data_IF_122073384226
#
_entry.id   IF_122073384226
#
_cell.length_a   1.000
_cell.length_b   1.000
_cell.length_c   1.000
_cell.angle_alpha   90.00
_cell.angle_beta   90.00
_cell.angle_gamma   90.00
#
_symmetry.space_group_name_H-M   'P 1'
#
loop_
_entity.id
_entity.type
_entity.pdbx_description
1 polymer ?
#
# COMPACT_ATOMS: atom_id res chain seq x y z
N UNK A 1 14.28 -19.94 -10.72
CA UNK A 1 14.13 -20.71 -9.79
C UNK A 1 13.07 -19.48 -9.46
N UNK A 2 12.04 -19.01 -9.63
CA UNK A 2 11.27 -17.78 -9.04
C UNK A 2 10.67 -18.38 -7.26
N UNK A 3 9.98 -17.41 -6.69
CA UNK A 3 9.65 -17.94 -5.20
C UNK A 3 7.75 -18.70 -5.61
N UNK A 4 7.69 -17.98 -6.81
CA UNK A 4 6.00 -18.14 -7.55
C UNK A 4 6.48 -19.48 -8.12
N UNK A 5 7.63 -20.31 -8.21
CA UNK A 5 7.43 -21.31 -8.40
C UNK A 5 7.04 -22.44 -7.53
N UNK A 6 6.95 -22.00 -5.40
CA UNK A 6 5.99 -22.89 -4.77
C UNK A 6 5.17 -22.75 -4.29
N UNK A 7 4.22 -21.91 -4.85
CA UNK A 7 2.99 -21.28 -4.83
C UNK A 7 1.73 -22.18 -4.91
N UNK A 8 1.57 -22.85 -4.24
CA UNK A 8 0.10 -23.74 -4.30
C UNK A 8 -1.26 -22.95 -5.00
N UNK A 9 -1.32 -21.67 -4.59
CA UNK A 9 -1.99 -20.52 -5.10
C UNK A 9 -1.55 -19.04 -4.24
N UNK A 10 -2.23 -17.74 -5.35
CA UNK A 10 -1.19 -16.58 -5.11
C UNK A 10 -2.48 -15.62 -5.50
N UNK A 11 -2.60 -14.71 -4.34
CA UNK A 11 -3.57 -13.83 -4.96
C UNK A 11 -3.04 -12.41 -4.68
N UNK A 12 -3.33 -11.82 -6.02
CA UNK A 12 -2.78 -10.12 -6.03
C UNK A 12 -4.05 -9.20 -5.51
N UNK A 13 -3.68 -8.27 -4.29
CA UNK A 13 -4.80 -7.32 -4.45
C UNK A 13 -4.67 -5.64 -4.75
N UNK A 14 -5.76 -5.52 -5.79
CA UNK A 14 -5.42 -4.58 -6.58
C UNK A 14 -6.45 -3.31 -6.28
N UNK A 15 -6.10 -2.29 -5.94
CA UNK A 15 -7.21 -1.18 -6.64
C UNK A 15 -6.84 0.06 -7.39
N UNK A 16 -7.41 1.71 -7.17
CA UNK A 16 -6.61 2.22 -8.41
C UNK A 16 -6.08 3.07 -7.24
N UNK A 17 -4.51 3.79 -7.97
CA UNK A 17 -3.85 4.29 -7.55
C UNK A 17 -3.86 5.30 -6.66
N UNK A 18 -5.04 6.14 -6.46
CA UNK A 18 -5.49 7.11 -5.73
C UNK A 18 -6.20 7.07 -4.39
N UNK A 19 -6.92 5.62 -4.79
CA UNK A 19 -7.41 5.32 -3.50
C UNK A 19 -6.04 4.27 -2.77
N UNK A 20 -4.88 3.58 -2.88
CA UNK A 20 -3.63 3.17 -2.26
C UNK A 20 -2.42 4.73 -1.48
N UNK A 21 -2.79 5.51 -2.59
CA UNK A 21 -2.34 6.81 -2.10
C UNK A 21 -2.98 7.00 -1.11
N UNK A 22 -4.45 7.56 -0.38
CA UNK A 22 -5.01 8.23 0.23
C UNK A 22 -4.91 6.92 1.20
N UNK A 23 -5.03 5.95 1.16
CA UNK A 23 -4.50 4.67 2.30
C UNK A 23 -3.12 4.63 2.90
N UNK A 24 -2.59 4.83 2.55
CA UNK A 24 -0.83 5.09 2.74
C UNK A 24 -0.89 6.49 3.62
N UNK A 25 -1.20 7.78 3.30
CA UNK A 25 -1.21 8.86 3.80
C UNK A 25 -2.32 9.04 5.14
N UNK A 26 -3.30 8.23 4.96
CA UNK A 26 -4.60 8.14 6.06
C UNK A 26 -3.94 6.96 7.11
N UNK A 27 -3.03 6.13 6.87
CA UNK A 27 -1.96 5.38 7.60
C UNK A 27 -1.24 6.30 8.54
N UNK A 28 -0.38 6.98 7.42
CA UNK A 28 0.89 7.54 7.40
C UNK A 28 0.85 7.77 9.34
N UNK A 29 -0.48 9.21 8.57
CA UNK A 29 -1.08 10.07 9.83
C UNK A 29 -1.54 9.13 11.38
N UNK A 30 -2.28 8.06 11.39
CA UNK A 30 -2.43 7.19 12.33
C UNK A 30 -1.49 6.67 12.88
N UNK A 31 -0.35 6.56 12.34
CA UNK A 31 0.81 5.83 12.80
C UNK A 31 1.85 7.00 13.45
N UNK A 32 1.62 8.43 12.80
CA UNK A 32 2.86 9.52 13.48
C UNK A 32 2.01 9.83 14.94
N UNK A 33 0.48 10.10 14.84
CA UNK A 33 -0.50 9.88 15.94
C UNK A 33 -0.37 9.37 17.06
N UNK A 34 -0.04 7.84 16.95
CA UNK A 34 0.46 7.06 18.05
C UNK A 34 2.14 7.13 18.71
N UNK A 35 2.49 7.22 17.46
CA UNK A 35 4.06 7.65 17.94
C UNK A 35 4.70 8.60 19.30
N UNK A 36 3.55 9.38 19.91
CA UNK A 36 4.21 10.00 21.23
C UNK A 36 4.11 8.99 22.38
N UNK A 37 2.82 7.82 22.20
CA UNK A 37 2.83 7.01 23.49
C UNK A 37 4.05 5.72 23.35
N UNK A 38 5.08 5.72 22.06
CA UNK A 38 6.20 4.83 21.98
C UNK A 38 7.42 5.80 21.57
N UNK A 39 8.55 6.04 22.75
CA UNK A 39 9.32 6.28 23.05
C UNK A 39 10.39 5.60 21.74
N UNK A 40 10.58 4.21 21.85
CA UNK A 40 11.32 3.77 20.08
C UNK A 40 10.51 3.74 19.21
N UNK A 41 9.51 4.41 18.79
CA UNK A 41 9.01 4.30 17.92
C UNK A 41 9.81 5.25 16.60
N UNK A 42 10.04 4.72 15.22
CA UNK A 42 10.52 5.09 13.90
C UNK A 42 9.84 6.13 13.62
N UNK A 43 8.36 6.55 13.93
CA UNK A 43 7.58 7.99 13.42
C UNK A 43 7.79 9.04 14.94
N UNK A 44 8.55 8.85 15.40
CA UNK A 44 8.95 10.17 16.75
C UNK A 44 9.60 11.13 15.53
N UNK A 45 10.41 11.10 14.90
CA UNK A 45 10.86 11.58 13.72
C UNK A 45 9.99 12.32 12.99
N UNK A 46 8.53 12.23 12.77
CA UNK A 46 7.44 13.23 12.34
C UNK A 46 6.63 13.49 13.35
N UNK A 47 6.83 13.66 14.13
CA UNK A 47 6.39 13.78 15.50
C UNK A 47 5.97 15.34 15.90
N UNK A 48 6.97 16.24 15.19
CA UNK A 48 6.98 17.57 15.35
C UNK A 48 6.52 18.02 14.37
N UNK A 49 6.13 17.35 13.19
CA UNK A 49 5.30 17.94 11.90
C UNK A 49 3.99 18.64 12.19
N UNK A 50 3.28 19.25 11.66
CA UNK A 50 1.86 19.58 11.92
C UNK A 50 1.12 18.98 10.94
N UNK A 51 0.17 18.66 10.97
CA UNK A 51 -0.88 17.59 9.91
C UNK A 51 -0.25 17.89 8.64
N UNK A 52 -0.33 19.23 8.05
CA UNK A 52 -0.07 19.38 6.85
C UNK A 52 1.03 19.22 6.39
N UNK A 53 1.96 19.23 6.98
CA UNK A 53 3.24 18.65 6.98
C UNK A 53 3.51 17.29 6.90
N UNK A 54 2.90 16.67 7.50
CA UNK A 54 3.12 15.20 8.02
C UNK A 54 1.98 14.21 6.23
N UNK A 55 1.23 15.04 6.10
CA UNK A 55 0.49 14.45 5.25
C UNK A 55 1.25 14.92 3.29
N UNK A 56 2.29 16.23 3.41
CA UNK A 56 2.82 16.63 2.51
C UNK A 56 4.21 15.40 2.29
N UNK A 57 4.80 15.17 3.64
CA UNK A 57 5.55 14.64 3.84
C UNK A 57 5.70 12.67 3.35
N UNK A 58 4.34 12.51 3.74
CA UNK A 58 3.32 11.12 3.65
C UNK A 58 3.20 10.89 1.96
N UNK A 59 2.95 12.04 0.92
CA UNK A 59 2.53 12.09 -0.31
C UNK A 59 4.15 12.23 -1.03
N UNK A 60 5.00 13.04 -0.31
CA UNK A 60 6.08 13.13 -0.98
C UNK A 60 6.94 11.86 -1.23
N UNK A 61 6.80 10.96 -0.03
CA UNK A 61 7.31 9.38 0.37
C UNK A 61 6.85 8.78 -0.80
N UNK A 62 5.25 8.65 -0.49
CA UNK A 62 4.17 7.72 -1.64
C UNK A 62 4.73 7.83 -3.12
N UNK A 63 5.24 9.35 -3.78
CA UNK A 63 5.52 9.56 -5.30
C UNK A 63 6.98 9.04 -5.22
N UNK A 64 7.74 9.63 -4.51
CA UNK A 64 9.24 9.09 -4.26
C UNK A 64 9.71 7.42 -4.32
N UNK A 65 8.63 6.93 -3.86
CA UNK A 65 9.22 5.50 -3.12
C UNK A 65 8.21 4.51 -3.90
N UNK A 66 7.16 4.69 -2.78
CA UNK A 66 6.10 3.33 -3.26
C UNK A 66 5.41 3.44 -4.39
N UNK A 67 4.99 4.47 -4.90
CA UNK A 67 4.39 4.24 -6.20
C UNK A 67 5.46 4.21 -7.31
N UNK A 68 6.61 4.31 -7.71
CA UNK A 68 7.76 3.88 -8.41
C UNK A 68 7.75 2.04 -8.51
N UNK A 69 7.85 1.71 -7.35
CA UNK A 69 7.84 0.15 -6.81
C UNK A 69 6.62 -0.38 -7.09
N UNK A 70 5.07 0.46 -6.97
CA UNK A 70 3.84 -0.23 -7.24
C UNK A 70 4.00 -0.51 -8.49
N UNK A 71 4.67 0.58 -9.81
CA UNK A 71 4.13 0.65 -11.37
C UNK A 71 5.24 -0.33 -11.81
N UNK A 72 6.70 -0.48 -11.47
CA UNK A 72 7.49 -1.18 -11.99
C UNK A 72 7.83 -2.30 -11.74
N UNK A 73 7.52 -2.28 -9.89
CA UNK A 73 7.73 -4.06 -9.53
C UNK A 73 6.75 -4.92 -9.13
N UNK A 74 5.91 -4.21 -8.51
CA UNK A 74 4.40 -4.77 -7.97
C UNK A 74 3.58 -4.93 -8.97
N UNK A 75 3.00 -4.31 -9.68
CA UNK A 75 1.60 -4.24 -10.57
C UNK A 75 2.15 -5.50 -11.56
N UNK A 76 3.63 -5.38 -12.23
CA UNK A 76 3.97 -6.54 -13.38
C UNK A 76 3.51 -7.77 -12.77
N UNK A 77 3.43 -8.03 -11.52
CA UNK A 77 3.21 -9.59 -11.07
C UNK A 77 1.69 -10.11 -10.74
N UNK A 78 1.24 -8.76 -11.27
CA UNK A 78 -0.23 -9.46 -10.93
C UNK A 78 -0.86 -10.38 -12.08
N UNK A 79 -0.42 -10.27 -13.28
CA UNK A 79 -1.24 -11.33 -14.16
C UNK A 79 -0.34 -12.60 -13.91
N UNK A 80 0.61 -12.70 -13.05
CA UNK A 80 0.87 -13.92 -12.37
C UNK A 80 0.25 -14.65 -11.38
N UNK A 81 -0.93 -13.75 -11.06
CA UNK A 81 -1.86 -14.63 -9.31
C UNK A 81 -3.35 -15.15 -9.65
N UNK A 82 -3.58 -16.28 -9.19
CA UNK A 82 -4.78 -17.27 -9.55
C UNK A 82 -5.99 -16.09 -9.37
N UNK A 83 -5.93 -15.68 -8.58
CA UNK A 83 -7.23 -14.32 -7.92
C UNK A 83 -6.55 -12.94 -7.77
N UNK A 84 -6.89 -11.84 -8.15
CA UNK A 84 -7.06 -10.80 -8.04
C UNK A 84 -8.45 -10.20 -7.45
N UNK A 85 -8.23 -10.06 -6.33
CA UNK A 85 -9.18 -9.24 -5.70
C UNK A 85 -9.21 -7.49 -6.08
N UNK A 86 -10.25 -6.51 -6.60
CA UNK A 86 -10.20 -5.21 -6.74
C UNK A 86 -11.00 -4.45 -5.83
N UNK A 87 -10.03 -3.62 -4.99
CA UNK A 87 -10.84 -3.00 -3.97
C UNK A 87 -11.20 -1.43 -4.22
N UNK A 88 -12.37 -0.93 -3.96
CA UNK A 88 -12.94 0.14 -3.84
C UNK A 88 -12.32 1.19 -2.56
N UNK A 89 -12.85 2.42 -3.24
CA UNK A 89 -11.96 3.36 -2.03
C UNK A 89 -11.75 3.37 -0.62
N UNK A 90 -13.35 2.96 -0.40
CA UNK A 90 -13.74 2.23 1.17
C UNK A 90 -13.52 1.08 1.60
N UNK A 91 -12.02 0.28 0.55
CA UNK A 91 -11.38 -1.05 1.28
C UNK A 91 -12.49 -2.11 0.95
N UNK A 92 -13.72 -1.66 0.16
CA UNK A 92 -14.56 -3.00 0.13
C UNK A 92 -14.14 -3.54 -1.29
N UNK A 93 -14.45 -4.98 -1.33
CA UNK A 93 -14.23 -5.82 -2.82
C UNK A 93 -15.25 -5.46 -3.90
N UNK A 94 -14.90 -4.96 -4.60
CA UNK A 94 -15.65 -4.19 -5.83
C UNK A 94 -15.78 -5.25 -6.81
N UNK A 95 -14.74 -6.18 -7.24
CA UNK A 95 -14.40 -7.09 -8.31
C UNK A 95 -13.44 -8.31 -8.03
N UNK A 96 -13.71 -9.77 -8.28
CA UNK A 96 -12.97 -10.37 -8.62
C UNK A 96 -12.71 -11.43 -9.73
N UNK A 97 -11.45 -11.96 -10.23
CA UNK A 97 -11.00 -12.32 -11.30
C UNK A 97 -10.19 -13.49 -10.66
N UNK A 98 -10.76 -15.05 -11.09
CA UNK A 98 -9.66 -15.83 -10.92
C UNK A 98 -10.16 -16.25 -11.78
N UNK A 99 -8.12 -16.26 -12.31
CA UNK A 99 -7.39 -17.61 -13.57
C UNK A 99 -8.46 -18.95 -13.62
N UNK A 100 -8.99 -19.29 -14.69
CA UNK A 100 -9.72 -20.05 -15.14
C UNK A 100 -8.19 -20.95 -15.54
N UNK A 101 -8.05 -22.64 -15.00
CA UNK A 101 -6.87 -23.51 -15.65
C UNK A 101 -7.83 -23.78 -17.37
#
# INVERSE_FOLDING_TARGET
>A
IAVSDYFDFSIYVDADESHIEQWYVDRFLKLRATAFAREDSFFRTYAGLSDAEAESTARMVWRAINLPNLRENIRPTRERAELVFTKGADHRVESLKIRKE
#
